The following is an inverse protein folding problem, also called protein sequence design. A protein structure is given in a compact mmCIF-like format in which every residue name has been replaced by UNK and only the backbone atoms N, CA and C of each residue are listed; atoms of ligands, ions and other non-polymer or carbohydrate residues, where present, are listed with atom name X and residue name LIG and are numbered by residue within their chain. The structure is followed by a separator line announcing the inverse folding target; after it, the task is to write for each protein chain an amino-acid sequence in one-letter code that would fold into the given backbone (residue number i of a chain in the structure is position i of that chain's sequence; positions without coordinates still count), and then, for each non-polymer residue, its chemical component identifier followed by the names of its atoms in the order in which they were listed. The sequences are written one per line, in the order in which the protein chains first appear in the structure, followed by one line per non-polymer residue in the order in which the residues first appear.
data_IF_884483041810
#
_entry.id   IF_884483041810
#
_cell.length_a   1.000
_cell.length_b   1.000
_cell.length_c   1.000
_cell.angle_alpha   90.00
_cell.angle_beta   90.00
_cell.angle_gamma   90.00
#
_symmetry.space_group_name_H-M   'P 1'
#
loop_
_entity.id
_entity.type
_entity.pdbx_description
1 polymer ?
#
# COMPACT_ATOMS: atom_id res chain seq x y z
N UNK A 1 -7.52 18.36 -20.22
CA UNK A 1 -7.02 17.57 -18.84
C UNK A 1 -6.18 16.68 -19.53
N UNK A 2 -4.71 16.72 -18.98
CA UNK A 2 -4.05 15.30 -19.30
C UNK A 2 -4.37 14.26 -18.43
N UNK A 3 -4.95 13.27 -19.20
CA UNK A 3 -5.17 11.76 -18.49
C UNK A 3 -3.90 11.28 -18.08
N UNK A 4 -2.58 11.54 -17.51
CA UNK A 4 -1.65 11.44 -16.91
C UNK A 4 -1.53 10.26 -15.73
N UNK A 5 -2.56 9.97 -15.20
CA UNK A 5 -3.06 9.06 -14.14
C UNK A 5 -3.96 7.80 -14.70
N UNK A 6 -4.38 7.68 -15.82
CA UNK A 6 -5.06 6.77 -16.20
C UNK A 6 -4.00 5.50 -16.88
N UNK A 7 -2.77 5.98 -17.06
CA UNK A 7 -1.87 4.87 -17.49
C UNK A 7 -1.08 4.43 -16.17
N UNK A 8 -1.34 4.70 -14.98
CA UNK A 8 -0.28 4.26 -14.02
C UNK A 8 -0.73 3.64 -13.71
N UNK A 9 -2.09 3.28 -13.03
CA UNK A 9 -2.72 1.82 -12.10
C UNK A 9 -3.53 1.15 -13.62
N UNK A 10 -3.38 0.43 -13.26
CA UNK A 10 -4.20 -0.88 -13.85
C UNK A 10 -5.16 -0.84 -13.69
N UNK A 11 -6.45 -0.88 -14.03
CA UNK A 11 -8.08 -0.57 -14.82
C UNK A 11 -8.82 -1.33 -13.52
N UNK A 12 -7.99 -2.77 -13.82
CA UNK A 12 -8.33 -4.07 -12.92
C UNK A 12 -7.43 -4.69 -12.19
N UNK A 13 -7.72 -5.26 -10.60
CA UNK A 13 -6.90 -5.53 -10.18
C UNK A 13 -7.45 -6.69 -9.15
N UNK A 14 -6.55 -7.54 -8.46
CA UNK A 14 -7.20 -8.59 -7.38
C UNK A 14 -7.29 -8.19 -6.17
N UNK A 15 -8.24 -8.13 -5.59
CA UNK A 15 -8.19 -8.01 -4.32
C UNK A 15 -7.98 -8.91 -3.32
N UNK A 16 -7.34 -9.62 -2.04
CA UNK A 16 -6.90 -10.33 -1.65
C UNK A 16 -7.89 -10.74 -0.13
N UNK A 17 -8.65 -9.61 0.00
CA UNK A 17 -9.11 -9.67 1.74
C UNK A 17 -10.04 -10.97 1.67
N UNK A 18 -10.17 -11.19 2.83
CA UNK A 18 -10.58 -12.52 3.56
C UNK A 18 -10.25 -14.15 2.46
N UNK A 19 -8.98 -13.66 2.10
CA UNK A 19 -8.53 -15.11 1.80
C UNK A 19 -7.35 -15.25 2.75
N UNK A 20 -7.01 -16.60 2.94
CA UNK A 20 -5.92 -16.91 3.85
C UNK A 20 -4.60 -17.09 3.01
N UNK A 21 -3.51 -17.39 3.62
CA UNK A 21 -2.32 -17.03 3.17
C UNK A 21 -2.12 -18.13 1.71
N UNK A 22 -2.72 -19.30 1.77
CA UNK A 22 -2.27 -20.31 0.67
C UNK A 22 -3.99 -19.90 -0.71
N UNK A 23 -4.28 -19.62 -0.14
CA UNK A 23 -5.51 -18.77 -1.20
C UNK A 23 -5.12 -17.57 -1.97
N UNK A 24 -4.26 -16.84 -0.81
CA UNK A 24 -3.94 -15.98 -1.52
C UNK A 24 -2.57 -15.94 -2.68
N UNK A 25 -1.75 -16.96 -2.54
CA UNK A 25 -1.12 -17.70 -3.29
C UNK A 25 -1.37 -18.04 -4.76
N UNK A 26 -2.52 -18.89 -4.40
CA UNK A 26 -3.20 -19.54 -5.51
C UNK A 26 -3.53 -18.55 -6.56
N UNK A 27 -4.91 -17.74 -5.62
CA UNK A 27 -5.81 -16.57 -6.58
C UNK A 27 -4.62 -15.30 -7.00
N UNK A 28 -3.70 -15.04 -6.64
CA UNK A 28 -2.49 -14.27 -7.19
C UNK A 28 -2.05 -14.88 -8.32
N UNK A 29 -1.24 -16.07 -8.33
CA UNK A 29 -0.31 -16.82 -9.09
C UNK A 29 -1.06 -16.73 -10.38
N UNK A 30 -3.02 -17.04 -10.28
CA UNK A 30 -3.93 -17.63 -11.12
C UNK A 30 -4.05 -15.96 -11.89
N UNK A 31 -4.46 -15.06 -11.33
CA UNK A 31 -4.96 -13.88 -11.69
C UNK A 31 -3.92 -13.45 -12.83
N UNK A 32 -2.13 -13.33 -12.06
CA UNK A 32 -1.21 -12.73 -13.09
C UNK A 32 -1.62 -13.22 -14.49
N UNK A 33 -1.24 -15.20 -14.71
CA UNK A 33 -1.18 -15.41 -15.95
C UNK A 33 -2.75 -15.40 -16.51
N UNK A 34 -3.68 -14.82 -15.82
CA UNK A 34 -5.34 -14.37 -16.59
C UNK A 34 -4.86 -12.82 -17.34
N UNK A 35 -3.27 -12.67 -17.01
CA UNK A 35 -3.26 -10.87 -17.14
C UNK A 35 -3.70 -9.57 -16.33
N UNK A 36 -4.12 -10.42 -15.29
CA UNK A 36 -4.26 -9.14 -14.07
C UNK A 36 -2.31 -8.61 -13.66
N UNK A 37 -2.52 -7.81 -13.53
CA UNK A 37 -1.49 -6.93 -13.06
C UNK A 37 -1.25 -5.86 -11.95
N UNK A 38 -2.19 -6.01 -11.44
CA UNK A 38 -2.42 -5.11 -10.17
C UNK A 38 -3.28 -6.36 -8.70
N UNK A 39 -2.42 -6.46 -8.11
CA UNK A 39 -2.77 -7.04 -6.79
C UNK A 39 -2.97 -5.77 -5.83
N UNK A 40 -4.05 -6.30 -4.84
CA UNK A 40 -4.57 -5.15 -4.04
C UNK A 40 -4.25 -6.06 -2.58
N UNK A 41 -3.48 -6.19 -1.69
CA UNK A 41 -3.57 -6.54 -0.29
C UNK A 41 -2.97 -5.54 1.31
N UNK A 42 -2.80 -6.23 2.30
CA UNK A 42 -2.86 -5.40 3.28
C UNK A 42 -2.23 -5.76 4.37
N UNK A 43 -1.59 -5.11 5.05
CA UNK A 43 -0.70 -5.93 6.85
C UNK A 43 -1.93 -6.94 7.50
N UNK A 44 -3.69 -6.35 7.71
CA UNK A 44 -4.81 -6.75 8.46
C UNK A 44 -4.79 -8.08 7.95
N UNK A 45 -4.99 -8.17 6.67
CA UNK A 45 -5.62 -9.43 5.99
C UNK A 45 -4.51 -10.67 6.14
N UNK A 46 -3.07 -10.55 6.71
CA UNK A 46 -2.55 -11.86 7.39
C UNK A 46 -2.14 -12.51 6.05
N UNK A 47 -1.85 -12.38 4.73
CA UNK A 47 -1.53 -13.00 3.65
C UNK A 47 -0.49 -12.51 2.53
N UNK A 48 -0.21 -11.80 2.61
CA UNK A 48 0.96 -10.85 2.27
C UNK A 48 2.49 -11.60 1.81
N UNK A 49 2.59 -12.51 2.60
CA UNK A 49 3.35 -13.89 2.15
C UNK A 49 2.30 -14.94 1.41
N UNK A 50 1.51 -14.84 1.18
CA UNK A 50 0.77 -16.07 -0.06
C UNK A 50 1.43 -15.06 -1.35
N UNK A 51 1.02 -13.24 -1.41
CA UNK A 51 1.29 -12.38 -2.44
C UNK A 51 2.49 -13.28 -2.69
N UNK A 52 3.46 -12.43 -1.92
CA UNK A 52 5.03 -13.14 -2.34
C UNK A 52 5.16 -14.31 -2.77
N UNK A 53 5.00 -15.46 -2.09
CA UNK A 53 5.16 -16.75 -2.63
C UNK A 53 4.53 -16.79 -4.10
N UNK A 54 3.46 -16.38 -4.56
CA UNK A 54 3.01 -16.60 -6.25
C UNK A 54 3.77 -15.11 -6.85
N UNK A 55 4.29 -13.83 -6.19
CA UNK A 55 5.03 -13.33 -7.33
C UNK A 55 6.27 -14.22 -7.53
N UNK A 56 7.19 -14.64 -6.46
CA UNK A 56 8.27 -15.21 -6.99
C UNK A 56 8.08 -16.46 -7.72
N UNK A 57 7.18 -17.10 -7.69
CA UNK A 57 6.72 -18.48 -8.26
C UNK A 57 6.17 -17.86 -10.02
N UNK A 58 5.73 -16.58 -9.99
CA UNK A 58 5.80 -16.11 -11.50
C UNK A 58 6.90 -15.58 -12.24
N UNK A 59 7.70 -14.99 -11.15
CA UNK A 59 8.97 -14.67 -11.51
C UNK A 59 9.98 -15.63 -12.37
N UNK A 60 9.80 -16.83 -11.59
CA UNK A 60 10.55 -18.11 -11.88
C UNK A 60 10.20 -18.80 -13.36
N UNK A 61 8.82 -18.82 -13.51
CA UNK A 61 7.84 -19.52 -14.44
C UNK A 61 7.76 -18.65 -15.70
N UNK A 62 7.99 -17.51 -15.60
CA UNK A 62 7.29 -16.39 -16.85
C UNK A 62 8.83 -15.56 -17.26
N UNK A 63 8.43 -14.77 -18.02
CA UNK A 63 9.37 -13.39 -18.33
C UNK A 63 9.25 -12.05 -18.00
N UNK A 64 8.17 -12.18 -17.06
CA UNK A 64 7.06 -10.95 -16.01
C UNK A 64 8.45 -10.75 -15.29
N UNK A 65 8.50 -8.80 -15.06
CA UNK A 65 9.20 -8.50 -14.15
C UNK A 65 8.92 -8.09 -12.98
N UNK A 66 9.83 -7.39 -11.94
CA UNK A 66 8.88 -6.70 -10.99
C UNK A 66 7.92 -5.60 -11.60
N UNK A 67 8.32 -4.87 -11.84
CA UNK A 67 8.06 -3.54 -12.35
C UNK A 67 6.87 -3.44 -13.33
N UNK A 68 6.10 -5.02 -13.73
CA UNK A 68 4.64 -5.14 -14.92
C UNK A 68 3.89 -5.31 -13.68
N UNK A 69 4.51 -5.44 -12.70
CA UNK A 69 3.34 -5.79 -11.42
C UNK A 69 3.29 -4.94 -10.48
N UNK A 70 2.17 -4.11 -10.67
CA UNK A 70 1.24 -2.89 -9.61
C UNK A 70 0.60 -3.76 -8.12
N UNK A 71 1.73 -3.45 -7.14
CA UNK A 71 1.05 -4.09 -5.70
C UNK A 71 0.73 -2.84 -4.68
N UNK A 72 -0.15 -3.10 -4.36
CA UNK A 72 -0.88 -2.27 -3.70
C UNK A 72 -0.71 -2.76 -2.07
N UNK A 73 -0.63 -2.62 -0.94
CA UNK A 73 -0.51 -2.99 0.37
C UNK A 73 -1.18 -1.64 1.17
N UNK A 74 -1.64 -2.08 2.34
CA UNK A 74 -2.00 -0.89 3.27
C UNK A 74 -1.38 -1.04 5.00
N UNK A 75 -1.19 0.68 5.38
CA UNK A 75 -1.06 0.16 6.96
C UNK A 75 -2.29 0.22 7.42
N UNK A 76 -2.43 -0.80 8.31
CA UNK A 76 -2.99 -0.99 9.72
C UNK A 76 -3.27 0.36 10.54
N UNK A 77 -3.65 1.59 10.69
CA UNK A 77 -3.57 2.65 11.29
C UNK A 77 -3.62 2.52 12.83
N UNK A 78 -4.76 1.67 13.28
CA UNK A 78 -4.76 1.35 14.95
C UNK A 78 -6.30 1.95 15.14
N UNK A 79 -6.63 1.71 16.26
CA UNK A 79 -7.29 2.57 16.98
C UNK A 79 -9.35 2.11 16.88
N UNK A 80 -9.05 1.15 15.81
CA UNK A 80 -10.87 0.78 15.52
C UNK A 80 -11.25 0.17 16.99
N UNK A 81 -10.64 -0.26 17.86
CA UNK A 81 -11.08 -0.58 19.05
C UNK A 81 -10.29 -0.16 20.32
N UNK A 82 -10.78 0.05 22.03
CA UNK A 82 -9.85 0.41 22.73
C UNK A 82 -8.30 -0.15 23.30
N UNK A 83 -8.17 -1.63 22.77
CA UNK A 83 -6.71 -1.89 22.98
C UNK A 83 -6.14 -2.01 21.91
N UNK A 84 -6.39 -1.78 20.48
CA UNK A 84 -6.02 -1.58 19.40
C UNK A 84 -5.13 -0.20 19.29
N UNK A 85 -3.69 -0.14 19.71
CA UNK A 85 -2.97 0.87 20.17
C UNK A 85 -2.57 1.53 18.52
N UNK A 86 -2.94 3.06 18.30
CA UNK A 86 -2.95 4.09 17.24
C UNK A 86 -1.28 3.93 16.89
N UNK A 87 -0.53 3.65 15.83
CA UNK A 87 -0.15 3.81 15.26
C UNK A 87 0.97 5.44 15.13
N UNK A 88 2.12 5.41 15.48
CA UNK A 88 2.51 6.98 15.31
C UNK A 88 3.18 7.29 13.95
N UNK A 89 4.19 8.01 14.04
CA UNK A 89 5.00 7.94 12.86
C UNK A 89 6.34 6.67 12.96
N UNK A 90 6.75 6.24 13.66
CA UNK A 90 7.65 5.41 13.84
C UNK A 90 7.50 3.91 13.66
N UNK A 91 6.29 3.78 14.53
CA UNK A 91 5.07 2.66 14.25
C UNK A 91 4.86 2.31 12.60
N UNK A 92 4.50 3.42 12.26
CA UNK A 92 4.14 3.77 10.56
C UNK A 92 5.36 2.90 9.86
N UNK A 93 6.47 4.11 9.92
CA UNK A 93 7.58 3.50 9.26
C UNK A 93 7.82 1.73 9.22
N UNK A 94 8.15 1.19 10.79
CA UNK A 94 8.32 0.13 11.21
C UNK A 94 7.41 -0.67 10.53
N UNK A 95 6.01 -0.67 10.49
CA UNK A 95 4.70 -1.31 9.95
C UNK A 95 5.23 -1.51 8.03
N UNK A 96 5.53 -0.64 8.04
CA UNK A 96 5.97 -0.92 5.91
C UNK A 96 6.83 -1.57 6.19
N UNK A 97 7.75 -1.84 6.95
CA UNK A 97 8.99 -2.35 6.91
C UNK A 97 8.84 -3.98 6.65
N UNK A 98 7.82 -4.43 7.68
CA UNK A 98 6.97 -5.58 8.03
C UNK A 98 6.63 -5.64 6.87
N UNK A 99 5.65 -5.32 5.64
CA UNK A 99 4.68 -5.52 5.09
C UNK A 99 5.98 -5.59 3.68
N UNK A 100 6.98 -4.73 3.75
CA UNK A 100 8.25 -4.72 2.42
C UNK A 100 8.86 -6.38 2.86
N UNK A 101 8.96 -7.02 3.85
CA UNK A 101 9.84 -8.12 4.65
C UNK A 101 8.83 -8.93 3.72
N UNK A 102 7.85 -9.30 4.69
CA UNK A 102 6.25 -10.12 4.10
C UNK A 102 5.95 -10.35 2.63
N UNK A 103 5.99 -8.89 1.89
CA UNK A 103 5.79 -9.25 0.40
C UNK A 103 7.06 -9.52 -0.38
N UNK A 104 8.46 -9.71 0.39
CA UNK A 104 9.60 -10.00 -0.35
C UNK A 104 10.16 -9.29 -1.25
N UNK A 105 9.72 -8.05 -1.11
CA UNK A 105 9.89 -6.73 -2.26
C UNK A 105 11.08 -5.33 -1.76
N UNK A 106 11.51 -4.84 -2.62
CA UNK A 106 12.25 -3.89 -2.36
C UNK A 106 11.55 -2.98 -2.15
N UNK A 107 10.45 -2.86 -3.21
CA UNK A 107 9.91 -1.24 -2.95
C UNK A 107 8.19 -1.44 -3.33
N UNK A 108 7.23 -1.17 -2.91
CA UNK A 108 5.92 -1.41 -3.19
C UNK A 108 5.41 0.14 -3.96
N UNK A 109 4.12 -0.34 -5.05
CA UNK A 109 3.69 0.63 -5.93
C UNK A 109 2.76 1.45 -5.12
N UNK A 110 1.79 0.82 -4.54
CA UNK A 110 0.89 2.14 -3.63
C UNK A 110 0.65 1.56 -2.22
N UNK A 111 1.21 2.63 -1.58
CA UNK A 111 0.64 2.31 0.04
C UNK A 111 0.12 3.25 0.94
N UNK A 112 -1.05 2.73 0.99
CA UNK A 112 -2.44 3.22 2.17
C UNK A 112 -2.49 3.44 3.02
N UNK A 113 -3.27 4.53 4.18
CA UNK A 113 -3.51 4.35 5.37
C UNK A 113 -4.87 3.56 5.35
N UNK A 114 -4.93 2.46 5.47
CA UNK A 114 -6.30 1.50 5.34
C UNK A 114 -7.49 2.26 5.99
N UNK A 115 -7.46 3.08 6.67
CA UNK A 115 -8.90 3.71 7.71
C UNK A 115 -8.85 5.02 7.99
N UNK A 116 -9.56 5.82 8.10
CA UNK A 116 -9.46 6.80 9.48
C UNK A 116 -9.50 6.90 10.84
N UNK A 117 -9.40 5.19 11.05
CA UNK A 117 -9.60 5.59 12.48
C UNK A 117 -8.21 5.88 13.70
N UNK A 118 -7.35 6.06 12.93
CA UNK A 118 -6.06 6.47 13.98
C UNK A 118 -6.08 8.05 14.35
N UNK A 119 -7.37 8.95 14.51
CA UNK A 119 -7.44 10.11 14.22
C UNK A 119 -6.55 11.23 15.26
N UNK A 120 -6.11 10.25 16.25
CA UNK A 120 -5.08 11.06 16.95
C UNK A 120 -3.80 11.10 16.70
N UNK A 121 -3.33 10.67 15.37
CA UNK A 121 -2.21 9.75 14.86
C UNK A 121 -1.66 10.25 13.28
N UNK A 122 -3.19 10.41 12.67
CA UNK A 122 -3.43 10.25 11.26
C UNK A 122 -2.46 11.56 10.46
N UNK A 123 -2.14 12.57 11.03
CA UNK A 123 -0.96 13.59 10.49
C UNK A 123 0.07 12.85 10.87
N UNK A 124 0.82 12.00 11.53
CA UNK A 124 1.90 11.39 11.78
C UNK A 124 2.44 10.20 10.36
N UNK A 125 1.23 9.37 10.48
CA UNK A 125 1.30 8.13 9.57
C UNK A 125 1.70 8.93 8.44
N UNK A 126 0.31 9.90 7.60
CA UNK A 126 0.66 10.51 6.77
C UNK A 126 2.24 11.32 6.33
N UNK A 127 2.46 12.06 6.94
CA UNK A 127 4.12 12.17 7.40
C UNK A 127 5.07 10.75 7.09
N UNK A 128 4.83 9.52 7.48
CA UNK A 128 5.71 8.76 7.83
C UNK A 128 5.40 7.97 5.55
N UNK A 129 4.21 8.27 5.50
CA UNK A 129 4.35 7.90 3.77
C UNK A 129 4.49 8.61 2.78
N UNK A 130 4.58 10.38 3.46
CA UNK A 130 5.70 10.61 2.61
C UNK A 130 6.69 10.70 2.58
N UNK A 131 7.59 10.52 3.85
CA UNK A 131 8.84 10.00 3.91
C UNK A 131 9.62 8.72 3.02
N UNK A 132 8.40 7.94 3.06
CA UNK A 132 8.88 6.96 2.04
C UNK A 132 8.88 7.02 0.97
N UNK A 133 7.81 7.80 0.61
CA UNK A 133 7.55 8.05 -0.99
C UNK A 133 9.09 9.11 -1.52
N UNK A 134 9.71 10.05 -0.80
CA UNK A 134 10.63 10.89 -0.97
C UNK A 134 11.80 9.81 -1.24
N UNK A 135 12.06 8.76 -0.03
CA UNK A 135 13.00 7.61 -0.15
C UNK A 135 12.94 6.66 -0.93
N UNK A 136 12.04 6.68 -2.36
CA UNK A 136 11.37 6.34 -3.03
C UNK A 136 11.54 4.42 -2.83
N UNK A 137 11.04 4.37 -1.63
CA UNK A 137 9.98 3.10 -1.42
C UNK A 137 9.28 3.08 -1.76
N UNK A 138 8.37 4.01 -1.62
CA UNK A 138 6.99 3.67 -2.29
C UNK A 138 6.71 5.04 -3.51
N UNK A 139 5.99 4.10 -4.74
CA UNK A 139 6.15 5.17 -5.91
C UNK A 139 5.03 6.41 -5.58
N UNK A 140 3.62 5.92 -4.75
CA UNK A 140 2.62 6.13 -4.87
C UNK A 140 2.09 6.23 -3.50
N UNK A 141 1.44 6.83 -2.56
CA UNK A 141 0.90 7.42 -1.50
C UNK A 141 -1.23 7.48 -1.34
N UNK A 142 -1.32 6.99 -0.50
CA UNK A 142 -3.03 7.15 -0.50
C UNK A 142 -3.39 7.16 0.61
N UNK A 143 -5.05 7.47 0.43
CA UNK A 143 -5.68 6.87 1.69
C UNK A 143 -7.19 5.93 1.42
N UNK A 144 -7.34 5.03 2.48
CA UNK A 144 -8.29 4.01 1.84
C UNK A 144 -9.90 4.12 2.84
N UNK A 145 -11.23 4.35 2.87
CA UNK A 145 -12.09 4.25 3.27
C UNK A 145 -11.79 5.45 4.12
N UNK A 146 -11.82 7.03 3.46
CA UNK A 146 -11.68 8.12 4.23
C UNK A 146 -12.96 8.70 3.59
N UNK A 147 -13.03 9.79 4.07
CA UNK A 147 -14.38 10.72 3.60
C UNK A 147 -13.53 12.13 3.77
N UNK A 148 -14.70 13.23 2.93
CA UNK A 148 -14.11 14.23 2.42
C UNK A 148 -13.50 15.18 3.51
N UNK A 149 -14.31 14.82 4.64
CA UNK A 149 -13.35 15.59 5.61
C UNK A 149 -12.12 15.28 6.38
N UNK A 150 -11.99 13.69 6.22
CA UNK A 150 -10.78 13.48 6.49
C UNK A 150 -9.19 13.61 5.81
N UNK A 151 -10.01 13.62 4.12
CA UNK A 151 -9.00 14.19 3.35
C UNK A 151 -8.92 15.60 3.65
N UNK A 152 -9.78 16.43 3.89
CA UNK A 152 -9.03 17.69 3.80
C UNK A 152 -8.12 18.35 5.58
N UNK A 153 -8.65 17.17 6.13
CA UNK A 153 -7.35 17.36 7.31
C UNK A 153 -5.43 17.08 6.77
N UNK A 154 -5.78 16.36 5.56
CA UNK A 154 -4.22 15.62 5.10
C UNK A 154 -4.15 17.21 3.74
N UNK A 155 -4.96 17.45 3.53
CA UNK A 155 -4.11 18.58 2.26
C UNK A 155 -3.59 20.05 2.87
N UNK A 156 -4.05 20.43 4.26
CA UNK A 156 -2.63 20.98 4.57
C UNK A 156 -1.36 21.02 4.90
N UNK A 157 -1.87 19.77 5.32
CA UNK A 157 -0.23 19.15 5.68
C UNK A 157 1.06 19.15 4.42
N UNK A 158 0.48 18.13 3.11
CA UNK A 158 0.33 18.25 1.69
C UNK A 158 1.07 19.51 1.17
N UNK A 159 -0.12 20.40 1.74
CA UNK A 159 0.94 21.93 0.83
C UNK A 159 1.72 22.50 1.26
N UNK A 160 2.33 22.21 2.72
CA UNK A 160 3.18 22.84 3.78
C UNK A 160 4.63 21.95 3.14
N UNK A 161 4.21 20.89 2.87
CA UNK A 161 5.23 19.75 2.56
C UNK A 161 6.10 20.62 1.21
N UNK A 162 5.14 20.45 0.35
CA UNK A 162 5.25 20.37 -1.23
C UNK A 162 6.38 22.16 -0.95
N UNK A 163 5.73 23.22 -0.34
CA UNK A 163 6.61 24.76 -0.45
C UNK A 163 7.85 24.57 0.36
N UNK A 164 8.22 23.25 1.02
CA UNK A 164 9.61 23.25 1.42
C UNK A 164 11.20 22.84 0.91
N UNK A 165 10.20 22.27 0.20
CA UNK A 165 11.17 21.82 -1.35
C UNK A 165 10.89 22.58 -2.59
N UNK A 166 10.29 23.49 -2.78
CA UNK A 166 10.86 24.87 -3.46
C UNK A 166 11.61 25.78 -3.40
N UNK A 167 12.37 26.26 -2.24
CA UNK A 167 13.11 27.09 -1.49
C UNK A 167 14.04 25.96 -1.33
#
# INVERSE_FOLDING_TARGET
MDNSYDQILPKVGLGTYNMDSNESEFMTYEAIKYGYRHIDTAAVYKNEDGVSRALERIFNETQLKREEIFITTKLWPGGLIKLDRVRDYKDTLKSFEKSLMRLNLEYIDLYLIHSPHGKSKRIEQWKSLMKLKEAEKVKYIGVSNWGINHINELKAVSYTHLRAHET
#
